data_IF_038254542229
#
_entry.id   IF_038254542229
#
_cell.length_a   1.000
_cell.length_b   1.000
_cell.length_c   1.000
_cell.angle_alpha   90.00
_cell.angle_beta   90.00
_cell.angle_gamma   90.00
#
_symmetry.space_group_name_H-M   'P 1'
#
loop_
_entity.id
_entity.type
_entity.pdbx_description
1 polymer ?
#
# COMPACT_ATOMS: atom_id res chain seq x y z
N UNK A 1 7.88 21.32 -46.54
CA UNK A 1 7.45 20.17 -45.87
C UNK A 1 7.14 19.74 -44.66
N UNK A 2 6.29 20.08 -44.50
CA UNK A 2 5.04 19.83 -42.77
C UNK A 2 5.12 18.46 -43.35
N UNK A 3 5.66 17.69 -41.88
CA UNK A 3 5.11 16.61 -41.34
C UNK A 3 4.19 16.17 -40.13
N UNK A 4 3.90 15.43 -39.93
CA UNK A 4 2.57 16.29 -38.58
C UNK A 4 2.32 15.89 -37.24
N UNK A 5 1.26 16.66 -36.41
CA UNK A 5 1.04 16.38 -35.31
C UNK A 5 0.77 15.41 -34.77
N UNK A 6 1.71 14.73 -33.98
CA UNK A 6 1.26 13.12 -32.55
C UNK A 6 0.59 14.38 -32.04
N UNK A 7 -0.41 13.66 -32.02
CA UNK A 7 -1.49 13.14 -30.91
C UNK A 7 -1.42 13.91 -29.86
N UNK A 8 -1.89 14.37 -28.74
CA UNK A 8 -2.47 14.52 -27.44
C UNK A 8 -2.90 13.06 -26.53
N UNK A 9 -1.94 12.60 -26.35
CA UNK A 9 -1.81 11.21 -25.21
C UNK A 9 -1.76 11.71 -23.88
N UNK A 10 -2.95 11.46 -23.74
CA UNK A 10 -3.05 11.25 -22.36
C UNK A 10 -2.06 10.70 -21.31
N UNK A 11 -1.05 11.84 -20.77
CA UNK A 11 -0.05 11.08 -20.00
C UNK A 11 -0.55 10.66 -18.64
N UNK A 12 -1.01 9.54 -18.67
CA UNK A 12 -2.01 8.76 -17.59
C UNK A 12 -0.26 8.72 -17.01
N UNK A 13 -0.81 9.96 -15.32
CA UNK A 13 0.40 9.69 -14.25
C UNK A 13 0.56 8.73 -14.64
N UNK A 14 2.27 7.81 -14.67
CA UNK A 14 2.75 6.76 -14.16
C UNK A 14 2.77 7.09 -12.65
N UNK A 15 2.19 6.32 -11.65
CA UNK A 15 2.34 5.79 -10.33
C UNK A 15 3.59 5.85 -9.66
N UNK A 16 5.16 6.29 -10.56
CA UNK A 16 6.41 6.62 -10.06
C UNK A 16 6.65 8.07 -9.27
N UNK A 17 6.73 7.25 -7.97
CA UNK A 17 7.19 8.32 -6.98
C UNK A 17 5.87 9.34 -6.38
N UNK A 18 5.67 8.37 -5.26
CA UNK A 18 4.94 9.48 -4.11
C UNK A 18 5.86 10.35 -4.20
N UNK A 19 5.95 11.71 -4.29
CA UNK A 19 6.94 12.96 -3.59
C UNK A 19 5.96 12.63 -2.36
N UNK A 20 7.09 12.43 -1.25
CA UNK A 20 7.56 12.63 -0.51
C UNK A 20 7.44 14.20 0.46
N UNK A 21 5.62 14.47 0.30
CA UNK A 21 5.19 15.65 0.71
C UNK A 21 5.50 15.29 2.06
N UNK A 22 6.54 16.37 2.70
CA UNK A 22 6.27 16.08 3.64
C UNK A 22 5.12 16.62 4.73
N UNK A 23 4.87 15.61 5.38
CA UNK A 23 3.57 16.06 6.51
C UNK A 23 3.84 17.16 7.11
N UNK A 24 3.04 18.60 7.28
CA UNK A 24 3.60 19.59 7.44
C UNK A 24 3.14 19.76 9.29
N UNK A 25 3.23 18.69 9.71
CA UNK A 25 2.58 18.74 11.37
C UNK A 25 3.37 18.27 12.21
N UNK A 26 4.43 16.95 11.94
CA UNK A 26 5.16 16.68 12.21
C UNK A 26 6.77 16.32 10.95
N UNK A 27 7.63 17.12 11.43
CA UNK A 27 8.61 17.27 10.60
C UNK A 27 9.87 15.74 10.52
N UNK A 28 9.20 14.28 11.41
CA UNK A 28 9.63 13.54 11.36
C UNK A 28 9.80 12.58 10.27
N UNK A 29 10.87 12.05 9.79
CA UNK A 29 10.76 11.61 8.26
C UNK A 29 9.76 9.76 8.93
N UNK A 30 8.94 9.77 7.96
CA UNK A 30 8.38 7.97 8.13
C UNK A 30 9.25 7.36 8.43
N UNK A 31 9.22 6.90 10.02
CA UNK A 31 10.09 5.47 10.31
C UNK A 31 9.89 4.24 9.36
N UNK A 32 10.54 4.02 8.64
CA UNK A 32 10.45 2.71 7.93
C UNK A 32 10.15 1.47 9.01
N UNK A 33 8.76 0.85 9.33
CA UNK A 33 8.97 -0.66 10.38
C UNK A 33 8.78 -1.79 9.18
N UNK A 34 10.48 -2.42 9.97
CA UNK A 34 10.87 -3.29 8.77
C UNK A 34 9.85 -4.85 9.98
N UNK A 35 9.16 -4.88 8.81
CA UNK A 35 8.89 -6.37 9.37
C UNK A 35 9.60 -7.46 9.36
N UNK A 36 9.14 -8.28 10.53
CA UNK A 36 9.49 -9.66 11.00
C UNK A 36 9.67 -10.19 10.02
N UNK A 37 10.42 -12.01 9.72
CA UNK A 37 10.53 -12.31 8.76
C UNK A 37 9.62 -13.47 8.61
N UNK A 38 8.81 -13.63 10.07
CA UNK A 38 7.70 -14.11 9.60
C UNK A 38 6.62 -13.10 9.54
N UNK A 39 6.46 -11.59 9.59
CA UNK A 39 5.47 -11.31 8.72
C UNK A 39 5.58 -10.99 7.52
N UNK A 40 6.68 -11.21 7.26
CA UNK A 40 6.87 -11.45 5.44
C UNK A 40 6.33 -12.84 4.54
N UNK A 41 6.49 -13.76 5.54
CA UNK A 41 5.83 -14.72 4.79
C UNK A 41 4.15 -15.08 5.18
N UNK A 42 3.77 -14.45 6.02
CA UNK A 42 2.28 -14.26 6.26
C UNK A 42 1.79 -13.39 4.96
N UNK A 43 2.40 -11.84 5.09
CA UNK A 43 1.76 -11.41 4.13
C UNK A 43 2.05 -11.53 2.25
N UNK A 44 2.98 -12.48 2.76
CA UNK A 44 3.25 -12.62 0.75
C UNK A 44 2.32 -13.68 0.71
N UNK A 45 2.24 -15.08 1.82
CA UNK A 45 0.83 -16.09 1.25
C UNK A 45 -0.44 -15.42 1.47
N UNK A 46 -0.73 -14.66 2.03
CA UNK A 46 -2.17 -13.22 1.88
C UNK A 46 -2.21 -12.97 1.01
N UNK A 47 -0.75 -12.33 0.25
CA UNK A 47 -0.81 -11.84 -1.58
C UNK A 47 -1.51 -12.91 -2.48
N UNK A 48 -0.91 -13.94 -2.46
CA UNK A 48 -1.08 -15.31 -3.04
C UNK A 48 -2.35 -15.92 -2.92
N UNK A 49 -2.55 -16.17 -1.94
CA UNK A 49 -4.60 -16.44 -1.80
C UNK A 49 -5.23 -15.14 -2.26
N UNK A 50 -5.32 -14.05 -2.36
CA UNK A 50 -5.81 -13.06 -3.11
C UNK A 50 -5.60 -12.98 -4.09
N UNK A 51 -4.49 -13.29 -4.73
CA UNK A 51 -4.05 -13.04 -6.13
C UNK A 51 -4.30 -14.20 -6.91
N UNK A 52 -4.83 -15.25 -6.17
CA UNK A 52 -5.77 -16.61 -6.51
C UNK A 52 -7.20 -15.95 -7.14
N UNK A 53 -7.52 -15.09 -6.40
CA UNK A 53 -9.13 -14.82 -6.13
C UNK A 53 -9.41 -13.79 -7.29
N UNK A 54 -8.59 -13.10 -8.01
CA UNK A 54 -8.39 -12.31 -8.78
C UNK A 54 -7.17 -11.90 -9.90
N UNK A 55 -7.56 -11.98 -11.36
CA UNK A 55 -6.31 -11.44 -12.44
C UNK A 55 -5.64 -9.83 -11.93
N UNK A 56 -6.02 -9.66 -11.09
CA UNK A 56 -4.84 -8.07 -11.10
C UNK A 56 -3.80 -8.11 -9.87
N UNK A 57 -2.60 -8.21 -10.36
CA UNK A 57 -1.46 -8.09 -9.44
C UNK A 57 -1.73 -7.82 -8.12
N UNK A 58 -1.56 -8.52 -6.81
CA UNK A 58 -1.69 -8.15 -5.39
C UNK A 58 -0.34 -8.17 -4.95
N UNK A 59 0.31 -6.73 -4.50
CA UNK A 59 1.44 -7.00 -3.75
C UNK A 59 1.24 -6.75 -2.44
N UNK A 60 2.47 -7.00 -1.41
CA UNK A 60 1.85 -7.11 0.20
C UNK A 60 1.66 -5.91 -0.01
N UNK A 61 2.43 -4.90 -0.50
CA UNK A 61 1.66 -3.47 -0.08
C UNK A 61 0.44 -3.24 -0.34
N UNK A 62 -0.22 -3.47 -1.24
CA UNK A 62 -1.60 -3.55 -1.90
C UNK A 62 -2.54 -4.18 -0.55
N UNK A 63 -2.07 -5.55 0.16
CA UNK A 63 -2.83 -6.26 1.28
C UNK A 63 -2.64 -5.23 2.28
N UNK A 64 -1.45 -4.68 2.86
CA UNK A 64 -1.26 -4.10 3.91
C UNK A 64 -1.97 -2.60 3.62
N UNK A 65 -1.63 -2.11 2.73
CA UNK A 65 -2.89 -0.85 2.55
C UNK A 65 -4.65 -1.45 3.26
N UNK A 66 -4.88 -2.69 2.00
CA UNK A 66 -6.22 -3.04 2.44
C UNK A 66 -6.66 -3.52 3.85
N UNK A 67 -5.81 -3.85 4.46
CA UNK A 67 -5.95 -4.22 6.41
C UNK A 67 -6.22 -2.59 6.86
N UNK A 68 -5.12 -2.16 6.72
CA UNK A 68 -5.19 -0.36 7.61
C UNK A 68 -6.61 -0.13 7.37
N UNK A 69 -7.05 -0.13 5.93
CA UNK A 69 -8.48 0.88 5.74
C UNK A 69 -9.65 -0.45 6.55
N UNK A 70 -9.54 -1.91 6.66
CA UNK A 70 -10.17 -2.74 7.53
C UNK A 70 -10.38 -2.14 8.85
N UNK A 71 -8.61 -2.22 9.26
CA UNK A 71 -8.40 -1.78 10.62
C UNK A 71 -9.44 -0.78 11.19
N UNK A 72 -9.47 0.54 10.11
CA UNK A 72 -10.37 1.93 10.49
C UNK A 72 -11.60 1.17 10.61
N UNK A 73 -12.16 0.60 9.97
CA UNK A 73 -13.59 0.21 9.78
C UNK A 73 -13.94 -0.62 10.78
N UNK A 74 -13.24 -1.36 11.60
CA UNK A 74 -13.29 -2.00 12.67
C UNK A 74 -13.61 -1.45 14.09
N UNK A 75 -12.91 -0.35 13.88
CA UNK A 75 -12.81 0.83 15.31
C UNK A 75 -11.40 0.63 16.28
N UNK A 76 -11.30 1.48 16.92
CA UNK A 76 -9.77 1.12 17.95
C UNK A 76 -9.82 0.49 18.95
N UNK A 77 -11.35 0.18 19.13
CA UNK A 77 -11.19 -1.06 20.22
C UNK A 77 -10.30 -2.35 20.08
N UNK A 78 -11.33 -2.78 19.12
CA UNK A 78 -10.68 -4.23 17.70
C UNK A 78 -9.23 -3.86 17.79
N UNK A 79 -9.00 -2.69 17.67
CA UNK A 79 -7.48 -2.60 17.43
C UNK A 79 -6.29 -2.72 18.53
N UNK A 80 -7.20 -1.93 19.40
CA UNK A 80 -6.52 -2.77 20.54
C UNK A 80 -5.81 -4.09 21.36
N UNK A 81 -7.05 -4.47 20.87
CA UNK A 81 -7.12 -6.44 21.15
C UNK A 81 -6.44 -6.76 20.40
N UNK A 82 -6.48 -6.56 19.41
CA UNK A 82 -5.43 -7.41 18.28
C UNK A 82 -4.14 -7.04 18.40
N UNK A 83 -3.86 -5.75 18.92
CA UNK A 83 -2.23 -5.14 19.38
C UNK A 83 -2.01 -6.14 20.29
N UNK A 84 -2.81 -6.35 21.45
CA UNK A 84 -2.34 -6.93 22.66
C UNK A 84 -2.52 -8.53 22.49
N UNK A 85 -3.13 -8.85 21.63
CA UNK A 85 -2.29 -10.44 21.15
C UNK A 85 -1.20 -10.94 20.61
N UNK A 86 -0.86 -10.16 19.86
CA UNK A 86 0.68 -9.98 18.91
C UNK A 86 1.72 -9.17 19.19
N UNK A 87 1.46 -8.38 20.06
CA UNK A 87 3.03 -7.53 21.03
C UNK A 87 3.47 -8.49 21.88
#
# INVERSE_FOLDING_TARGET
MVRPGDAQGEVKPRLSNVKVNRNRTTSENPRTVRMTPAEKVMCSGLADDIQALTTKTITGSTVLRAALYLARESGPEKMLEMIKEYL
#
